data_IF_196401927371
#
_entry.id   IF_196401927371
#
_cell.length_a   1.000
_cell.length_b   1.000
_cell.length_c   1.000
_cell.angle_alpha   90.00
_cell.angle_beta   90.00
_cell.angle_gamma   90.00
#
_symmetry.space_group_name_H-M   'P 1'
#
loop_
_entity.id
_entity.type
_entity.pdbx_description
1 polymer ?
#
# COMPACT_ATOMS: atom_id res chain seq x y z
N UNK A 1 36.44 -43.10 -67.28
CA UNK A 1 36.19 -44.44 -66.35
C UNK A 1 35.47 -43.62 -65.43
N UNK A 2 34.18 -44.34 -65.73
CA UNK A 2 33.91 -46.01 -66.23
C UNK A 2 32.18 -45.65 -66.16
N UNK A 3 32.27 -46.11 -68.05
CA UNK A 3 31.00 -46.70 -68.24
C UNK A 3 30.17 -47.47 -67.87
N UNK A 4 28.63 -46.82 -68.44
CA UNK A 4 27.80 -48.03 -68.87
C UNK A 4 26.29 -47.19 -69.80
N UNK A 5 26.15 -47.09 -70.82
CA UNK A 5 24.93 -47.23 -72.08
C UNK A 5 24.65 -48.71 -71.84
N UNK A 6 23.44 -49.18 -71.81
CA UNK A 6 22.60 -48.78 -73.22
C UNK A 6 20.96 -48.80 -73.09
N UNK A 7 20.37 -47.67 -73.87
CA UNK A 7 19.45 -47.42 -75.32
C UNK A 7 18.23 -48.71 -75.39
N UNK A 8 17.38 -48.66 -75.83
CA UNK A 8 16.29 -48.28 -76.62
C UNK A 8 15.05 -48.33 -76.18
N UNK A 9 13.92 -47.04 -76.34
CA UNK A 9 12.82 -47.21 -77.05
C UNK A 9 11.78 -47.88 -76.95
N UNK A 10 10.42 -47.47 -76.43
CA UNK A 10 9.21 -47.78 -76.90
C UNK A 10 7.73 -46.52 -76.79
N UNK A 11 7.05 -46.05 -77.40
CA UNK A 11 5.97 -45.06 -78.06
C UNK A 11 4.99 -45.41 -76.40
N UNK A 12 3.78 -44.62 -76.99
CA UNK A 12 3.08 -44.17 -75.40
C UNK A 12 1.65 -45.22 -75.74
N UNK A 13 0.78 -45.20 -74.13
CA UNK A 13 -0.02 -45.52 -74.41
C UNK A 13 -1.22 -44.85 -73.52
N UNK A 14 -2.06 -43.91 -73.74
CA UNK A 14 -2.83 -43.33 -73.64
C UNK A 14 -3.97 -44.81 -72.09
N UNK A 15 -3.71 -43.99 -71.36
CA UNK A 15 -4.42 -44.95 -70.34
C UNK A 15 -5.43 -44.48 -69.10
N UNK A 16 -6.11 -43.79 -69.69
CA UNK A 16 -7.73 -43.71 -68.81
C UNK A 16 -7.99 -43.38 -67.75
N UNK A 17 -8.81 -42.08 -67.37
CA UNK A 17 -8.59 -41.42 -66.28
C UNK A 17 -9.24 -42.19 -65.30
N UNK A 18 -8.75 -42.32 -63.99
CA UNK A 18 -9.81 -41.85 -62.55
C UNK A 18 -9.37 -40.32 -62.01
N UNK A 19 -9.82 -39.51 -62.43
CA UNK A 19 -10.51 -38.16 -61.70
C UNK A 19 -10.86 -39.00 -60.06
N UNK A 20 -10.29 -38.96 -59.22
CA UNK A 20 -10.87 -39.50 -57.99
C UNK A 20 -11.23 -38.25 -57.56
N UNK A 21 -12.58 -37.93 -57.64
CA UNK A 21 -13.52 -36.95 -57.23
C UNK A 21 -13.35 -37.17 -55.58
N UNK A 22 -12.30 -36.49 -55.13
CA UNK A 22 -12.23 -36.50 -53.99
C UNK A 22 -13.37 -36.03 -52.98
N UNK A 23 -14.89 -36.51 -52.47
CA UNK A 23 -15.81 -36.43 -51.85
C UNK A 23 -15.02 -35.69 -50.80
N UNK A 24 -15.52 -34.53 -50.53
CA UNK A 24 -15.24 -33.65 -49.42
C UNK A 24 -16.60 -33.80 -48.96
N UNK A 25 -16.39 -35.27 -47.96
CA UNK A 25 -17.29 -35.83 -47.82
C UNK A 25 -17.94 -35.22 -46.48
N UNK A 26 -19.48 -34.61 -47.08
CA UNK A 26 -20.06 -34.06 -46.16
C UNK A 26 -20.08 -33.08 -45.01
N UNK A 27 -20.76 -31.69 -45.14
CA UNK A 27 -20.81 -30.85 -43.89
C UNK A 27 -21.80 -31.71 -43.26
N UNK A 28 -21.25 -32.07 -42.25
CA UNK A 28 -21.60 -32.78 -40.97
C UNK A 28 -22.31 -31.69 -39.86
N UNK A 29 -23.57 -31.97 -39.87
CA UNK A 29 -24.25 -30.74 -38.67
C UNK A 29 -23.59 -31.19 -37.51
N UNK A 30 -24.00 -30.06 -36.36
CA UNK A 30 -23.65 -30.38 -34.89
C UNK A 30 -24.51 -31.23 -34.36
N UNK A 31 -24.05 -32.26 -33.49
CA UNK A 31 -25.00 -32.70 -32.84
C UNK A 31 -25.52 -31.97 -31.53
N UNK A 32 -27.22 -32.17 -31.23
CA UNK A 32 -27.89 -31.53 -30.11
C UNK A 32 -26.81 -32.15 -29.19
N UNK A 33 -26.18 -32.82 -28.81
CA UNK A 33 -25.69 -33.18 -27.81
C UNK A 33 -24.13 -32.69 -27.68
N UNK A 34 -23.61 -31.99 -28.74
CA UNK A 34 -22.29 -31.46 -28.41
C UNK A 34 -22.18 -30.06 -28.55
N UNK A 35 -23.68 -29.00 -28.63
CA UNK A 35 -23.91 -27.85 -28.50
C UNK A 35 -24.27 -27.90 -26.84
N UNK A 36 -24.84 -28.77 -26.74
CA UNK A 36 -25.72 -29.12 -25.42
C UNK A 36 -24.04 -29.32 -24.15
N UNK A 37 -23.15 -29.79 -24.79
CA UNK A 37 -21.62 -29.83 -23.88
C UNK A 37 -20.89 -28.80 -23.83
N UNK A 38 -20.84 -28.14 -25.13
CA UNK A 38 -20.26 -26.19 -25.35
C UNK A 38 -20.46 -25.62 -24.10
N UNK A 39 -22.01 -25.58 -24.46
CA UNK A 39 -22.77 -24.44 -23.23
C UNK A 39 -22.80 -24.64 -22.00
N UNK A 40 -22.70 -26.29 -21.13
CA UNK A 40 -22.01 -26.58 -20.15
C UNK A 40 -20.91 -26.35 -19.78
N UNK A 41 -19.87 -26.69 -20.83
CA UNK A 41 -18.74 -25.75 -20.67
C UNK A 41 -18.44 -24.10 -20.10
N UNK A 42 -19.22 -23.81 -20.99
CA UNK A 42 -19.54 -22.18 -21.44
C UNK A 42 -19.92 -21.67 -19.83
N UNK A 43 -20.88 -22.18 -19.91
CA UNK A 43 -21.64 -21.85 -18.18
C UNK A 43 -20.47 -21.95 -17.46
N UNK A 44 -19.80 -22.89 -16.58
CA UNK A 44 -18.85 -23.15 -15.81
C UNK A 44 -17.48 -22.12 -16.07
N UNK A 45 -17.34 -22.10 -17.10
CA UNK A 45 -16.32 -20.75 -17.27
C UNK A 45 -16.81 -19.63 -17.36
N UNK A 46 -17.80 -18.98 -17.71
CA UNK A 46 -18.16 -17.66 -17.04
C UNK A 46 -18.53 -17.35 -15.75
N UNK A 47 -18.67 -18.95 -14.86
CA UNK A 47 -19.19 -18.47 -13.54
C UNK A 47 -18.15 -18.23 -12.60
N UNK A 48 -16.80 -18.79 -13.13
CA UNK A 48 -15.89 -19.08 -12.85
C UNK A 48 -15.24 -17.41 -13.07
N UNK A 49 -15.04 -16.67 -14.23
CA UNK A 49 -14.89 -15.51 -14.38
C UNK A 49 -15.41 -14.91 -13.66
N UNK A 50 -16.82 -14.42 -14.03
CA UNK A 50 -17.84 -13.62 -12.85
C UNK A 50 -17.35 -13.51 -11.19
N UNK A 51 -17.02 -14.73 -10.73
CA UNK A 51 -16.49 -14.34 -9.27
C UNK A 51 -15.47 -14.02 -9.23
N UNK A 52 -14.55 -14.31 -10.16
CA UNK A 52 -12.93 -13.44 -10.25
C UNK A 52 -13.17 -11.78 -10.19
N UNK A 53 -14.26 -11.85 -11.26
CA UNK A 53 -14.62 -10.18 -10.92
C UNK A 53 -15.47 -10.06 -9.96
N UNK A 54 -15.95 -10.24 -9.21
CA UNK A 54 -16.70 -9.69 -7.84
C UNK A 54 -15.78 -9.81 -7.17
N UNK A 55 -14.68 -10.45 -6.84
CA UNK A 55 -13.75 -10.45 -6.06
C UNK A 55 -13.05 -9.44 -6.65
N UNK A 56 -12.63 -8.78 -7.72
CA UNK A 56 -12.07 -7.29 -8.01
C UNK A 56 -12.47 -6.47 -7.67
N UNK A 57 -13.96 -6.42 -7.63
CA UNK A 57 -14.56 -5.14 -7.35
C UNK A 57 -14.48 -5.07 -5.93
N UNK A 58 -15.04 -6.31 -4.74
CA UNK A 58 -14.58 -5.97 -3.65
C UNK A 58 -13.23 -5.43 -3.31
N UNK A 59 -12.23 -6.35 -3.53
CA UNK A 59 -11.09 -5.12 -3.33
C UNK A 59 -10.51 -4.13 -3.69
N UNK A 60 -11.45 -3.52 -4.65
CA UNK A 60 -11.39 -2.18 -4.94
C UNK A 60 -12.15 -1.78 -4.18
N UNK A 61 -13.25 -1.65 -3.85
CA UNK A 61 -14.06 -0.92 -2.59
C UNK A 61 -13.80 -1.03 -1.83
N UNK A 62 -12.70 -1.92 -0.77
CA UNK A 62 -11.92 -1.92 0.45
C UNK A 62 -10.82 -0.84 0.39
N UNK A 63 -10.15 -1.03 -0.95
CA UNK A 63 -8.79 0.04 -1.36
C UNK A 63 -9.46 1.70 -1.37
N UNK A 64 -10.50 2.02 -2.06
CA UNK A 64 -11.03 3.32 -1.79
C UNK A 64 -11.60 3.31 -0.76
N UNK A 65 -12.34 2.59 0.10
CA UNK A 65 -12.42 2.75 1.78
C UNK A 65 -11.29 3.21 2.34
N UNK A 66 -10.40 2.66 2.43
CA UNK A 66 -9.18 2.53 2.96
C UNK A 66 -8.71 3.98 3.09
N UNK A 67 -8.52 4.26 1.52
CA UNK A 67 -8.19 5.95 0.83
C UNK A 67 -8.82 6.98 1.30
N UNK A 68 -10.34 6.62 1.96
CA UNK A 68 -10.84 7.94 1.78
C UNK A 68 -11.01 8.02 3.13
N UNK A 69 -10.99 6.81 4.42
CA UNK A 69 -10.25 7.09 5.64
C UNK A 69 -8.91 7.72 6.08
N UNK A 70 -7.90 7.39 5.56
CA UNK A 70 -6.59 8.32 5.13
C UNK A 70 -6.54 9.28 4.78
N UNK A 71 -7.13 10.27 4.00
CA UNK A 71 -7.43 11.34 3.73
C UNK A 71 -8.64 12.08 4.50
N UNK A 72 -9.26 11.51 5.22
CA UNK A 72 -10.37 12.02 6.73
C UNK A 72 -9.29 12.07 7.64
N UNK A 73 -8.59 10.96 7.76
CA UNK A 73 -7.84 11.16 9.22
C UNK A 73 -6.86 12.21 8.85
N UNK A 74 -6.30 12.53 7.85
CA UNK A 74 -5.44 13.42 7.66
C UNK A 74 -6.06 14.89 7.37
N UNK A 75 -7.45 14.88 6.88
CA UNK A 75 -8.20 16.46 7.88
C UNK A 75 -8.13 16.19 9.04
N UNK A 76 -8.41 15.50 9.77
CA UNK A 76 -8.67 15.56 11.34
C UNK A 76 -7.56 15.76 12.01
N UNK A 77 -6.31 15.51 11.59
CA UNK A 77 -5.28 15.93 12.30
C UNK A 77 -4.89 17.50 11.97
N UNK A 78 -5.48 18.25 10.89
CA UNK A 78 -4.97 19.54 9.83
C UNK A 78 -6.13 20.36 11.26
N UNK A 79 -7.13 19.57 10.89
CA UNK A 79 -8.45 20.40 11.69
C UNK A 79 -8.16 20.33 13.49
N UNK A 80 -7.86 19.33 14.25
CA UNK A 80 -7.08 19.61 15.67
C UNK A 80 -5.79 20.36 15.54
N UNK A 81 -5.19 20.81 14.69
CA UNK A 81 -3.53 21.52 15.07
C UNK A 81 -4.55 22.89 14.70
N UNK A 82 -4.98 22.97 14.29
CA UNK A 82 -6.02 24.66 13.55
C UNK A 82 -6.87 24.88 15.09
N UNK A 83 -7.68 24.00 15.15
CA UNK A 83 -8.22 24.21 16.57
C UNK A 83 -7.34 24.91 17.81
N UNK A 84 -6.94 23.84 17.87
CA UNK A 84 -5.46 24.28 18.73
C UNK A 84 -4.66 25.44 19.12
N UNK A 85 -4.09 25.53 17.86
CA UNK A 85 -3.67 27.25 17.59
C UNK A 85 -4.65 28.36 17.73
N UNK A 86 -5.66 28.18 18.11
CA UNK A 86 -6.92 29.20 18.37
C UNK A 86 -6.77 29.13 20.02
N UNK A 87 -7.21 28.05 20.14
CA UNK A 87 -7.92 27.91 22.04
C UNK A 87 -6.27 27.47 23.04
N UNK A 88 -5.15 27.16 22.73
CA UNK A 88 -3.86 27.00 23.28
C UNK A 88 -3.80 25.32 23.83
N UNK A 89 -2.92 25.60 24.15
CA UNK A 89 -2.55 23.63 24.58
C UNK A 89 -3.38 23.27 26.10
N UNK A 90 -3.82 22.62 26.61
CA UNK A 90 -4.31 21.80 27.61
C UNK A 90 -3.48 20.38 28.43
N UNK A 91 -2.79 21.29 29.60
CA UNK A 91 -2.05 20.67 30.54
C UNK A 91 -2.31 19.27 30.83
N UNK A 92 -3.21 18.19 30.02
CA UNK A 92 -3.23 17.11 30.22
C UNK A 92 -3.32 16.38 28.68
N UNK A 93 -3.73 15.30 28.70
CA UNK A 93 -4.11 14.15 27.84
C UNK A 93 -5.44 14.36 27.42
N UNK A 94 -5.91 14.53 26.38
CA UNK A 94 -7.10 14.26 25.90
C UNK A 94 -8.08 13.83 25.16
N UNK A 95 -8.86 12.94 24.79
CA UNK A 95 -9.74 12.35 24.04
C UNK A 95 -10.96 13.35 23.47
N UNK A 96 -10.58 13.04 21.79
CA UNK A 96 -11.30 13.48 21.17
C UNK A 96 -12.70 12.81 20.27
N UNK A 97 -13.77 12.65 20.17
CA UNK A 97 -14.21 11.85 19.21
C UNK A 97 -15.26 12.34 18.39
N UNK A 98 -15.79 11.81 17.67
CA UNK A 98 -16.59 12.53 16.20
C UNK A 98 -16.88 11.91 15.18
N UNK A 99 -17.55 12.04 13.91
CA UNK A 99 -17.71 11.69 12.63
C UNK A 99 -17.48 12.30 11.65
N UNK A 100 -17.36 12.33 10.43
CA UNK A 100 -17.23 13.21 8.99
C UNK A 100 -18.53 13.13 8.56
N UNK A 101 -19.55 13.15 9.59
CA UNK A 101 -21.26 13.77 8.89
C UNK A 101 -21.03 14.82 7.78
N UNK A 102 -20.40 15.81 8.53
CA UNK A 102 -20.37 17.24 7.41
C UNK A 102 -19.50 16.59 6.08
N UNK A 103 -18.71 16.09 6.16
CA UNK A 103 -17.37 15.31 5.34
C UNK A 103 -18.63 15.11 4.25
N UNK A 104 -19.78 14.43 4.50
CA UNK A 104 -20.00 13.53 3.90
C UNK A 104 -20.24 12.09 3.76
N UNK A 105 -19.28 11.78 4.54
CA UNK A 105 -18.92 10.08 5.38
C UNK A 105 -19.95 9.97 6.75
N UNK A 106 -21.46 10.11 6.98
CA UNK A 106 -21.89 9.73 8.55
C UNK A 106 -21.90 8.50 8.75
N UNK A 107 -21.21 7.38 8.52
CA UNK A 107 -20.84 5.91 8.59
C UNK A 107 -19.63 5.66 9.22
N UNK A 108 -18.77 6.94 9.05
CA UNK A 108 -17.31 6.53 9.16
C UNK A 108 -16.96 7.71 10.83
N UNK A 109 -16.35 6.91 11.69
CA UNK A 109 -16.18 8.01 13.03
C UNK A 109 -14.50 7.89 13.12
N UNK A 110 -14.70 8.72 13.83
CA UNK A 110 -12.64 9.42 14.68
C UNK A 110 -12.83 9.41 16.06
N UNK A 111 -11.92 8.67 16.16
CA UNK A 111 -11.23 8.94 17.82
C UNK A 111 -9.95 9.48 17.60
N UNK A 112 -9.30 10.65 18.25
CA UNK A 112 -7.97 11.15 18.23
C UNK A 112 -8.15 10.88 19.75
N UNK A 113 -6.57 10.77 20.75
CA UNK A 113 -5.90 11.15 22.00
C UNK A 113 -4.71 12.26 21.50
N UNK A 114 -4.49 12.92 22.07
CA UNK A 114 -3.41 14.04 22.32
C UNK A 114 -3.00 14.10 23.75
N UNK A 115 -1.78 13.45 23.57
CA UNK A 115 -0.88 13.54 24.46
C UNK A 115 -0.08 14.34 24.90
N UNK A 116 -0.37 14.94 26.52
CA UNK A 116 1.08 15.71 26.87
C UNK A 116 2.03 15.21 27.13
N UNK A 117 3.45 15.81 26.56
CA UNK A 117 4.36 15.88 26.96
C UNK A 117 4.83 16.54 28.05
N UNK A 118 5.44 15.14 29.18
CA UNK A 118 6.05 16.08 30.09
C UNK A 118 7.72 16.31 30.09
N UNK A 119 7.95 17.47 29.59
CA UNK A 119 9.58 17.29 30.07
C UNK A 119 10.05 16.89 31.37
N UNK A 120 11.26 16.12 31.14
CA UNK A 120 12.46 16.39 32.47
C UNK A 120 12.88 17.21 33.20
N UNK A 121 13.03 17.24 34.24
CA UNK A 121 13.54 18.50 35.20
C UNK A 121 14.75 18.71 35.05
N UNK A 122 15.77 19.73 34.91
CA UNK A 122 17.18 20.04 34.44
C UNK A 122 18.13 19.47 35.39
N UNK A 123 17.64 18.52 36.40
CA UNK A 123 18.03 17.70 37.40
C UNK A 123 18.57 16.51 37.00
N UNK A 124 17.48 15.99 36.39
CA UNK A 124 17.38 14.53 35.78
C UNK A 124 18.48 14.72 34.27
N UNK A 125 18.15 15.59 33.82
CA UNK A 125 19.10 15.84 32.22
C UNK A 125 20.67 15.82 32.89
N UNK A 126 20.74 16.62 33.69
CA UNK A 126 22.29 16.33 34.36
C UNK A 126 22.96 15.29 34.43
N UNK A 127 21.96 14.55 35.68
CA UNK A 127 22.12 13.27 36.19
C UNK A 127 22.54 11.56 34.55
N UNK A 128 21.51 12.48 33.34
CA UNK A 128 21.55 11.58 32.60
C UNK A 128 23.05 11.95 31.47
N UNK A 129 23.77 13.16 31.85
CA UNK A 129 24.85 13.64 31.17
C UNK A 129 25.68 12.74 31.96
N UNK A 130 25.62 12.59 33.21
CA UNK A 130 26.93 12.55 33.46
C UNK A 130 27.29 11.16 33.81
N UNK A 131 25.75 10.05 33.50
CA UNK A 131 26.12 8.35 33.10
C UNK A 131 26.48 8.46 31.60
N UNK A 132 26.13 8.89 31.10
CA UNK A 132 26.54 9.20 29.64
C UNK A 132 27.96 9.43 29.55
N UNK A 133 28.57 10.31 30.13
CA UNK A 133 29.62 10.59 30.40
C UNK A 133 30.76 9.95 31.06
N UNK A 134 30.47 9.58 32.14
CA UNK A 134 30.98 7.94 32.35
C UNK A 134 30.81 6.70 31.74
N UNK A 135 30.29 6.72 30.41
CA UNK A 135 30.49 5.60 29.48
C UNK A 135 31.30 5.73 28.28
N UNK A 136 31.85 7.04 27.69
CA UNK A 136 32.93 7.65 27.36
C UNK A 136 33.94 8.16 27.75
N UNK A 137 34.36 7.21 28.54
CA UNK A 137 36.36 7.30 28.62
C UNK A 137 36.91 7.27 28.09
N UNK A 138 37.06 8.61 26.82
CA UNK A 138 38.46 8.41 26.49
C UNK A 138 37.96 9.27 25.15
N UNK A 139 38.54 10.68 25.47
CA UNK A 139 38.73 12.19 24.37
C UNK A 139 38.85 13.31 25.02
N UNK A 140 39.88 13.74 24.66
CA UNK A 140 40.81 15.14 25.61
C UNK A 140 39.79 16.26 24.75
N UNK A 141 39.74 17.07 25.46
CA UNK A 141 39.78 18.54 25.18
C UNK A 141 38.24 19.07 24.81
N UNK A 142 37.31 18.76 24.37
CA UNK A 142 36.00 19.30 23.82
C UNK A 142 34.73 19.14 25.05
N UNK A 143 35.11 18.12 26.33
CA UNK A 143 34.70 17.65 27.11
C UNK A 143 33.80 19.11 27.81
N UNK A 144 34.57 20.14 28.23
CA UNK A 144 34.68 21.53 29.22
C UNK A 144 33.47 22.29 28.20
N UNK A 145 33.77 22.58 26.94
CA UNK A 145 32.99 23.50 25.88
C UNK A 145 31.15 23.11 25.78
N UNK A 146 31.61 21.88 26.13
CA UNK A 146 30.15 20.88 25.95
C UNK A 146 29.24 21.39 27.29
N UNK A 147 30.14 20.89 28.50
CA UNK A 147 29.60 21.19 30.14
C UNK A 147 29.34 22.63 30.30
N UNK A 148 29.76 23.39 29.65
CA UNK A 148 29.87 25.00 29.92
C UNK A 148 28.48 25.80 29.41
N UNK A 149 28.10 25.18 27.94
CA UNK A 149 26.90 25.19 27.13
C UNK A 149 25.58 24.56 27.79
N UNK A 150 26.14 23.15 28.50
CA UNK A 150 25.11 22.44 29.14
C UNK A 150 24.76 23.27 30.64
N UNK A 151 25.32 23.84 31.15
CA UNK A 151 25.19 24.53 32.19
C UNK A 151 24.35 25.55 31.92
N UNK A 152 24.59 26.26 30.97
CA UNK A 152 23.89 27.54 30.28
C UNK A 152 22.76 27.35 30.13
N UNK A 153 22.10 25.72 29.59
CA UNK A 153 20.66 25.26 29.39
C UNK A 153 20.24 25.45 30.71
N UNK A 154 20.62 24.73 31.87
CA UNK A 154 20.15 24.89 32.97
C UNK A 154 19.48 26.44 33.39
N UNK A 155 19.80 27.64 33.38
CA UNK A 155 19.54 28.85 33.47
C UNK A 155 18.39 29.22 32.44
N UNK A 156 17.95 28.03 31.48
CA UNK A 156 17.12 28.47 30.37
C UNK A 156 15.98 27.45 30.16
N UNK A 157 16.39 26.64 31.01
CA UNK A 157 15.37 25.08 30.97
C UNK A 157 13.89 25.24 31.23
N UNK A 158 13.89 26.05 32.39
CA UNK A 158 12.76 26.33 32.68
C UNK A 158 11.74 26.90 31.33
N UNK A 159 12.35 28.06 30.39
CA UNK A 159 11.62 28.87 29.78
C UNK A 159 11.38 27.96 28.23
N UNK A 160 12.66 26.68 28.03
CA UNK A 160 12.94 25.93 26.99
C UNK A 160 11.90 24.83 27.64
N UNK A 161 11.61 24.22 28.48
CA UNK A 161 10.69 23.11 29.13
C UNK A 161 9.10 23.30 28.75
N UNK A 162 8.93 25.16 28.91
CA UNK A 162 7.53 25.53 28.68
C UNK A 162 7.28 25.74 27.02
N UNK A 163 8.46 25.85 26.77
CA UNK A 163 8.14 26.19 25.40
C UNK A 163 7.81 25.19 24.43
N UNK A 164 8.10 23.80 24.93
CA UNK A 164 8.18 22.32 24.47
C UNK A 164 7.35 21.93 24.76
N UNK A 165 6.84 21.77 25.63
CA UNK A 165 5.55 21.41 26.45
C UNK A 165 4.51 22.11 25.60
N UNK A 166 4.46 22.98 25.25
CA UNK A 166 3.46 24.18 24.83
C UNK A 166 3.67 24.03 23.24
N UNK A 167 4.57 23.90 22.53
CA UNK A 167 4.79 23.24 21.52
C UNK A 167 4.70 22.38 20.38
N UNK A 168 4.72 20.93 21.17
CA UNK A 168 4.65 19.59 20.39
C UNK A 168 4.08 18.69 21.29
N UNK A 169 3.18 18.05 20.47
CA UNK A 169 2.24 16.87 20.81
C UNK A 169 2.48 15.72 20.23
N UNK A 170 2.37 14.75 20.46
CA UNK A 170 2.40 13.49 20.40
C UNK A 170 0.49 13.33 19.93
N UNK A 171 0.17 13.01 18.78
CA UNK A 171 -1.62 12.62 18.59
C UNK A 171 -1.44 11.54 17.80
N UNK A 172 -2.27 10.33 18.30
CA UNK A 172 -2.77 9.48 17.47
C UNK A 172 -4.41 9.22 17.35
N UNK A 173 -3.99 9.21 15.83
CA UNK A 173 -5.95 9.34 15.76
C UNK A 173 -5.87 8.39 14.72
N UNK A 174 -7.39 7.04 15.10
CA UNK A 174 -7.96 5.88 14.57
C UNK A 174 -9.21 6.27 14.07
#
# INVERSE_FOLDING_TARGET
>A
MDEREPSPDSKPRAGNGHGGVRRIGGDAGFTLLEVLIAVAIMAVSLTSMLGSQLNSMQATRYARDITAVALLAEYQIVELEWSHRKEGWVSSDVEVDGDFSEQGWPDMKWMCTIHFIEMPEYNQLVESKEGIDEAEDGGDNIVDAGDQAFGALGMVWPMVKAAIENSIRKVDCT
#
